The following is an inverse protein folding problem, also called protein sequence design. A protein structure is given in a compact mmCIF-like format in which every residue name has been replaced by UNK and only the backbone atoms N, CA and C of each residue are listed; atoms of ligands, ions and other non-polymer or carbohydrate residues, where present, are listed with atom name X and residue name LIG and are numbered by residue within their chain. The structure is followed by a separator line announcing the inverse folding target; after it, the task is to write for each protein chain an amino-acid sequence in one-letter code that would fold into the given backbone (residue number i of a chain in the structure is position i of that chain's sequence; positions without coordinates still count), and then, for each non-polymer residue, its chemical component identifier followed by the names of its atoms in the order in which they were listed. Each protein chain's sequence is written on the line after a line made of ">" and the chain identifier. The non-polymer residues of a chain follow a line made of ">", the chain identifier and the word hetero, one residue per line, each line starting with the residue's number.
data_IF_337163095107
#
_entry.id   IF_337163095107
#
_cell.length_a   1.000
_cell.length_b   1.000
_cell.length_c   1.000
_cell.angle_alpha   90.00
_cell.angle_beta   90.00
_cell.angle_gamma   90.00
#
_symmetry.space_group_name_H-M   'P 1'
#
loop_
_entity.id
_entity.type
_entity.pdbx_description
1 polymer ?
#
# COMPACT_ATOMS: atom_id res chain seq x y z
N UNK A 1 -37.43 44.82 -21.51
CA UNK A 1 -36.26 44.64 -22.67
C UNK A 1 -35.14 44.24 -21.47
N UNK A 2 -34.56 44.22 -20.72
CA UNK A 2 -33.30 44.00 -19.69
C UNK A 2 -33.77 42.72 -19.46
N UNK A 3 -34.69 41.68 -19.15
CA UNK A 3 -34.53 40.76 -18.54
C UNK A 3 -34.23 39.43 -19.16
N UNK A 4 -34.83 39.59 -20.54
CA UNK A 4 -34.48 38.35 -21.14
C UNK A 4 -33.08 38.43 -21.53
N UNK A 5 -32.17 39.44 -21.94
CA UNK A 5 -30.47 39.28 -22.38
C UNK A 5 -29.79 38.33 -20.67
N UNK A 6 -30.48 39.30 -19.31
CA UNK A 6 -29.81 38.62 -17.98
C UNK A 6 -30.26 37.13 -18.50
N UNK A 7 -31.07 36.83 -18.77
CA UNK A 7 -31.43 35.00 -18.90
C UNK A 7 -29.83 34.15 -20.38
N UNK A 8 -29.64 34.88 -21.39
CA UNK A 8 -29.14 34.79 -22.28
C UNK A 8 -27.59 34.58 -21.45
N UNK A 9 -27.15 35.75 -20.89
CA UNK A 9 -25.75 35.79 -19.99
C UNK A 9 -25.99 34.28 -18.82
N UNK A 10 -26.92 33.93 -18.33
CA UNK A 10 -26.79 33.31 -17.35
C UNK A 10 -26.92 31.60 -18.25
N UNK A 11 -27.25 31.35 -18.96
CA UNK A 11 -27.07 29.87 -19.86
C UNK A 11 -25.97 29.87 -20.21
N UNK A 12 -25.23 30.69 -21.08
CA UNK A 12 -24.01 30.99 -21.62
C UNK A 12 -22.87 30.83 -20.42
N UNK A 13 -22.99 31.25 -19.41
CA UNK A 13 -21.97 31.02 -18.26
C UNK A 13 -21.98 29.59 -17.84
N UNK A 14 -23.01 29.48 -17.40
CA UNK A 14 -23.37 27.84 -16.89
C UNK A 14 -23.27 27.33 -18.07
N UNK A 15 -23.11 27.11 -19.46
CA UNK A 15 -22.43 26.30 -20.72
C UNK A 15 -20.99 26.59 -20.86
N UNK A 16 -20.35 27.53 -20.48
CA UNK A 16 -18.76 27.95 -20.45
C UNK A 16 -18.42 27.12 -19.13
N UNK A 17 -19.47 27.20 -17.43
CA UNK A 17 -18.95 26.43 -16.84
C UNK A 17 -18.56 24.62 -16.92
N UNK A 18 -19.68 24.63 -17.52
CA UNK A 18 -20.19 22.45 -17.68
C UNK A 18 -18.71 22.54 -18.70
N UNK A 19 -18.45 22.93 -19.31
CA UNK A 19 -17.06 22.58 -20.76
C UNK A 19 -15.70 22.49 -20.03
N UNK A 20 -15.77 23.37 -18.89
CA UNK A 20 -14.51 23.44 -17.90
C UNK A 20 -14.31 22.06 -16.93
N UNK A 21 -15.36 21.56 -16.90
CA UNK A 21 -15.27 20.27 -16.00
C UNK A 21 -14.94 19.24 -16.51
N UNK A 22 -15.25 19.32 -17.57
CA UNK A 22 -14.92 18.04 -18.86
C UNK A 22 -13.06 17.91 -18.96
N UNK A 23 -12.27 18.96 -18.87
CA UNK A 23 -11.22 18.92 -19.43
C UNK A 23 -10.55 18.25 -17.96
N UNK A 24 -10.81 18.31 -16.73
CA UNK A 24 -10.16 17.95 -15.57
C UNK A 24 -10.30 16.55 -15.03
N UNK A 25 -10.53 15.63 -15.57
CA UNK A 25 -10.28 14.84 -14.79
C UNK A 25 -8.82 14.55 -13.99
N UNK A 26 -9.02 14.42 -13.16
CA UNK A 26 -7.58 13.89 -12.25
C UNK A 26 -6.87 12.25 -12.42
N UNK A 27 -5.70 12.50 -13.19
CA UNK A 27 -5.38 11.37 -13.43
C UNK A 27 -5.39 10.04 -11.91
N UNK A 28 -6.02 8.96 -12.21
CA UNK A 28 -6.54 8.17 -10.92
C UNK A 28 -5.21 7.44 -10.36
N UNK A 29 -5.06 8.32 -9.24
CA UNK A 29 -3.51 7.73 -8.86
C UNK A 29 -3.60 6.19 -8.54
N UNK A 30 -3.47 5.65 -9.78
CA UNK A 30 -3.79 4.01 -9.01
C UNK A 30 -3.02 3.67 -8.05
N UNK A 31 -3.12 3.40 -7.02
CA UNK A 31 -2.78 2.72 -6.14
C UNK A 31 -2.91 0.65 -6.22
N UNK A 32 -1.99 1.12 -7.32
CA UNK A 32 -1.88 -0.55 -7.55
C UNK A 32 -0.49 -0.81 -6.56
N UNK A 33 -1.19 -1.75 -5.44
CA UNK A 33 -0.39 -2.60 -4.15
C UNK A 33 -0.23 -3.58 -4.75
N UNK A 34 1.30 -3.79 -4.91
CA UNK A 34 1.10 -5.95 -4.80
C UNK A 34 0.80 -6.52 -3.87
N UNK A 35 0.10 -7.46 -3.98
CA UNK A 35 -0.52 -8.52 -3.00
C UNK A 35 0.88 -9.06 -2.05
N UNK A 36 1.77 -8.76 -2.23
CA UNK A 36 3.01 -8.83 -1.53
C UNK A 36 3.16 -8.07 -0.50
N UNK A 37 3.13 -6.38 -0.98
CA UNK A 37 3.41 -5.14 -0.33
C UNK A 37 2.35 -4.99 0.65
N UNK A 38 0.58 -5.87 0.19
CA UNK A 38 -0.73 -5.41 0.96
C UNK A 38 -0.43 -6.73 2.36
N UNK A 39 0.10 -7.45 2.06
CA UNK A 39 0.69 -8.79 3.14
C UNK A 39 2.17 -8.06 4.19
N UNK A 40 2.55 -7.38 3.88
CA UNK A 40 3.82 -6.73 4.66
C UNK A 40 3.20 -5.92 5.35
N UNK A 41 2.56 -6.25 6.66
CA UNK A 41 2.16 -6.38 8.08
C UNK A 41 3.10 -6.46 9.08
N UNK A 42 3.43 -5.04 9.20
CA UNK A 42 4.58 -4.86 10.52
C UNK A 42 6.21 -3.86 10.31
N UNK A 43 6.73 -3.75 11.26
CA UNK A 43 8.03 -3.30 11.44
C UNK A 43 8.97 -4.41 10.71
N UNK A 44 9.84 -4.84 10.04
CA UNK A 44 10.56 -5.39 9.50
C UNK A 44 12.10 -4.57 10.14
N UNK A 45 12.02 -3.27 10.07
CA UNK A 45 13.50 -3.07 11.00
C UNK A 45 13.64 -3.30 12.46
N UNK A 46 12.87 -4.02 13.20
CA UNK A 46 12.52 -4.72 14.62
C UNK A 46 13.56 -6.01 14.54
N UNK A 47 13.86 -6.64 13.39
CA UNK A 47 14.24 -8.11 13.10
C UNK A 47 15.30 -8.14 12.12
N UNK A 48 16.06 -9.10 12.74
CA UNK A 48 17.61 -9.63 11.84
C UNK A 48 17.29 -9.96 10.47
N UNK A 49 18.02 -9.87 9.53
CA UNK A 49 17.43 -10.52 8.07
C UNK A 49 19.22 -11.47 8.13
N UNK A 50 18.79 -12.77 7.52
CA UNK A 50 20.06 -13.61 7.48
C UNK A 50 19.94 -13.26 5.99
N UNK A 51 21.39 -12.31 5.72
CA UNK A 51 21.96 -12.13 4.53
C UNK A 51 22.78 -12.96 3.85
N UNK A 52 23.45 -13.99 5.06
CA UNK A 52 24.63 -14.35 5.04
C UNK A 52 24.95 -15.80 5.68
N UNK A 53 25.52 -16.64 5.37
CA UNK A 53 25.93 -17.78 6.27
C UNK A 53 26.27 -17.83 7.76
N UNK A 54 25.75 -18.53 8.34
CA UNK A 54 26.14 -17.89 10.32
C UNK A 54 26.70 -19.29 10.18
N UNK A 55 27.94 -19.45 11.53
CA UNK A 55 28.28 -20.70 11.84
C UNK A 55 27.20 -20.98 12.92
N UNK A 56 26.94 -22.49 13.31
CA UNK A 56 26.02 -22.82 14.39
C UNK A 56 26.97 -22.91 15.39
N UNK A 57 26.84 -23.02 16.58
CA UNK A 57 27.31 -23.18 17.90
C UNK A 57 26.45 -23.54 19.15
N UNK A 58 26.75 -25.14 19.19
CA UNK A 58 25.90 -26.15 20.27
C UNK A 58 26.37 -25.95 21.52
N UNK A 59 26.08 -25.70 22.70
CA UNK A 59 24.38 -25.77 22.60
C UNK A 59 23.33 -24.21 22.49
N UNK A 60 23.98 -23.53 22.37
CA UNK A 60 24.24 -22.04 22.22
C UNK A 60 22.39 -22.08 21.39
N UNK A 61 22.59 -22.40 20.01
CA UNK A 61 22.03 -21.94 19.20
C UNK A 61 20.93 -23.26 18.72
N UNK A 62 20.67 -24.44 20.05
CA UNK A 62 19.50 -25.25 20.53
C UNK A 62 18.16 -24.25 20.73
N UNK A 63 18.36 -23.28 21.22
CA UNK A 63 17.10 -21.98 21.83
C UNK A 63 16.39 -21.56 20.76
N UNK A 64 15.74 -20.34 21.62
CA UNK A 64 14.65 -19.51 21.09
C UNK A 64 15.63 -18.81 20.33
N UNK A 65 15.33 -17.92 18.93
CA UNK A 65 15.98 -17.43 18.49
C UNK A 65 14.98 -15.79 17.91
N UNK A 66 14.99 -14.73 19.16
CA UNK A 66 13.96 -13.64 19.35
C UNK A 66 14.81 -12.45 18.62
N UNK A 67 15.97 -12.59 18.02
CA UNK A 67 16.33 -11.61 16.86
C UNK A 67 15.75 -11.89 15.53
N UNK A 68 15.38 -13.06 15.45
CA UNK A 68 14.43 -13.00 13.70
C UNK A 68 13.04 -13.12 13.77
N UNK A 69 12.27 -12.95 12.85
CA UNK A 69 10.72 -12.30 12.62
C UNK A 69 10.19 -13.72 13.11
N UNK A 70 10.64 -14.99 12.56
CA UNK A 70 9.80 -16.00 12.39
C UNK A 70 10.74 -17.22 12.70
N UNK A 71 10.44 -17.91 13.54
CA UNK A 71 10.89 -19.40 13.93
C UNK A 71 10.07 -20.68 14.20
N UNK A 72 10.48 -22.03 13.82
CA UNK A 72 9.71 -22.74 13.61
C UNK A 72 10.36 -24.18 14.25
N UNK A 73 9.47 -24.70 15.33
CA UNK A 73 10.16 -26.03 15.57
C UNK A 73 8.94 -27.05 15.19
N UNK A 74 9.72 -27.85 14.53
CA UNK A 74 9.00 -29.36 13.95
C UNK A 74 8.88 -30.60 14.73
N UNK A 75 8.60 -30.66 15.10
CA UNK A 75 8.59 -32.92 15.34
C UNK A 75 8.01 -33.56 14.93
N UNK A 76 8.42 -34.43 14.45
CA UNK A 76 7.69 -35.58 13.94
C UNK A 76 7.99 -37.16 14.71
N UNK A 77 7.07 -38.33 14.53
CA UNK A 77 7.33 -39.14 15.54
C UNK A 77 6.06 -40.38 14.83
N UNK A 78 6.10 -41.75 14.81
CA UNK A 78 5.26 -43.01 14.72
C UNK A 78 5.37 -43.60 16.09
N UNK A 79 4.14 -44.15 16.34
CA UNK A 79 4.01 -45.19 17.12
C UNK A 79 4.27 -46.70 16.98
#
# INVERSE_FOLDING_TARGET
>A
MIRSKQLSYLFGLIGALLMTSCINSPARTGMSATVVDALRFGDDAAYVRPTAPMDFVFPRDHGPHPAYRTEWWYYTGNL
#
